data_IF_276318166845
#
_entry.id   IF_276318166845
#
_cell.length_a   1.000
_cell.length_b   1.000
_cell.length_c   1.000
_cell.angle_alpha   90.00
_cell.angle_beta   90.00
_cell.angle_gamma   90.00
#
_symmetry.space_group_name_H-M   'P 1'
#
loop_
_entity.id
_entity.type
_entity.pdbx_description
1 polymer ?
#
# COMPACT_ATOMS: atom_id res chain seq x y z
N UNK A 1 -0.70 -50.36 16.96
CA UNK A 1 0.44 -49.51 18.05
C UNK A 1 0.63 -48.69 17.07
N UNK A 2 0.72 -47.25 17.23
CA UNK A 2 0.88 -45.83 16.46
C UNK A 2 2.01 -45.27 17.03
N UNK A 3 3.04 -45.70 16.47
CA UNK A 3 4.38 -45.06 16.87
C UNK A 3 4.26 -43.30 16.89
N UNK A 4 4.23 -42.31 17.78
CA UNK A 4 4.22 -41.35 17.78
C UNK A 4 5.54 -40.66 17.67
N UNK A 5 5.55 -40.14 15.87
CA UNK A 5 6.74 -39.35 16.13
C UNK A 5 7.42 -38.53 16.91
N UNK A 6 8.93 -38.88 17.48
CA UNK A 6 9.48 -38.29 18.71
C UNK A 6 9.88 -36.97 18.38
N UNK A 7 9.64 -35.54 19.21
CA UNK A 7 9.47 -34.27 19.05
C UNK A 7 10.68 -33.75 18.47
N UNK A 8 11.83 -34.61 19.24
CA UNK A 8 13.14 -34.36 19.27
C UNK A 8 13.86 -34.45 17.84
N UNK A 9 13.30 -35.02 16.56
CA UNK A 9 13.27 -34.89 15.28
C UNK A 9 13.75 -33.81 14.67
N UNK A 10 12.21 -33.46 15.02
CA UNK A 10 11.46 -32.30 14.71
C UNK A 10 12.57 -31.18 14.96
N UNK A 11 13.05 -30.91 16.20
CA UNK A 11 13.86 -29.78 16.60
C UNK A 11 15.40 -29.78 16.27
N UNK A 12 15.97 -30.93 15.92
CA UNK A 12 17.18 -31.31 15.22
C UNK A 12 17.09 -30.43 14.03
N UNK A 13 16.05 -30.96 13.10
CA UNK A 13 15.98 -30.55 11.84
C UNK A 13 15.23 -28.53 11.73
N UNK A 14 15.23 -28.16 12.98
CA UNK A 14 14.95 -26.71 12.57
C UNK A 14 15.54 -25.78 12.81
N UNK A 15 17.23 -26.87 13.89
CA UNK A 15 18.46 -25.54 14.41
C UNK A 15 19.26 -25.60 13.32
N UNK A 16 19.12 -26.17 11.96
CA UNK A 16 20.05 -26.50 10.80
C UNK A 16 19.64 -25.64 9.91
N UNK A 17 18.69 -25.03 9.45
CA UNK A 17 17.78 -24.50 9.06
C UNK A 17 17.67 -22.60 8.90
N UNK A 18 18.17 -22.48 10.32
CA UNK A 18 17.77 -21.29 10.78
C UNK A 18 16.30 -20.84 10.82
N UNK A 19 15.15 -22.03 10.20
CA UNK A 19 13.60 -21.27 10.52
C UNK A 19 13.22 -21.58 11.90
N UNK A 20 12.20 -20.68 12.44
CA UNK A 20 11.10 -21.18 13.48
C UNK A 20 10.53 -22.19 13.26
N UNK A 21 10.10 -22.45 12.54
CA UNK A 21 9.22 -24.08 11.86
C UNK A 21 9.77 -25.13 10.71
N UNK A 22 8.85 -25.72 10.07
CA UNK A 22 9.27 -26.50 8.70
C UNK A 22 9.82 -25.90 7.97
N UNK A 23 10.93 -25.83 7.13
CA UNK A 23 10.91 -25.15 5.70
C UNK A 23 9.29 -25.49 4.77
N UNK A 24 8.58 -26.33 4.81
CA UNK A 24 7.59 -26.73 4.26
C UNK A 24 6.47 -25.55 4.58
N UNK A 25 5.96 -25.38 6.00
CA UNK A 25 5.18 -24.49 6.67
C UNK A 25 5.60 -22.88 6.19
N UNK A 26 6.65 -22.75 6.28
CA UNK A 26 7.00 -21.39 6.22
C UNK A 26 6.84 -21.35 4.63
N UNK A 27 7.02 -21.96 3.74
CA UNK A 27 6.98 -21.52 2.41
C UNK A 27 5.36 -21.45 2.06
N UNK A 28 4.87 -22.40 2.60
CA UNK A 28 3.52 -22.19 2.26
C UNK A 28 2.50 -21.30 3.16
N UNK A 29 2.77 -20.69 4.38
CA UNK A 29 2.43 -19.48 4.71
C UNK A 29 2.62 -18.21 4.02
N UNK A 30 3.98 -17.93 3.58
CA UNK A 30 4.47 -16.80 2.58
C UNK A 30 3.66 -17.47 1.56
N UNK A 31 3.34 -17.96 0.69
CA UNK A 31 2.86 -18.44 -0.72
C UNK A 31 1.23 -17.84 -0.56
N UNK A 32 0.67 -18.38 0.56
CA UNK A 32 -0.65 -18.09 1.10
C UNK A 32 -0.69 -16.61 0.99
N UNK A 33 0.10 -15.72 2.24
CA UNK A 33 0.40 -14.24 2.30
C UNK A 33 0.48 -13.28 1.14
N UNK A 34 1.10 -14.26 0.24
CA UNK A 34 1.46 -13.16 -1.11
C UNK A 34 -0.02 -13.56 -1.91
N UNK A 35 -0.53 -14.83 -1.88
CA UNK A 35 -1.53 -14.81 -2.84
C UNK A 35 -2.84 -14.10 -2.20
N UNK A 36 -3.06 -14.01 -1.19
CA UNK A 36 -3.87 -13.34 -0.41
C UNK A 36 -4.03 -11.63 -0.59
N UNK A 37 -2.62 -11.74 -0.67
CA UNK A 37 -2.18 -10.09 -0.75
C UNK A 37 -2.12 -9.92 -2.56
N UNK A 38 -1.95 -10.56 -3.44
CA UNK A 38 -2.06 -10.46 -4.78
C UNK A 38 -3.40 -10.41 -5.56
N UNK A 39 -4.49 -11.38 -4.56
CA UNK A 39 -5.85 -11.09 -5.07
C UNK A 39 -6.33 -10.06 -4.27
N UNK A 40 -6.02 -9.29 -3.10
CA UNK A 40 -6.77 -7.92 -2.73
C UNK A 40 -6.24 -7.21 -3.41
N UNK A 41 -5.21 -6.88 -3.89
CA UNK A 41 -5.19 -5.56 -5.59
C UNK A 41 -5.73 -6.19 -6.77
N UNK A 42 -6.02 -7.54 -7.27
CA UNK A 42 -7.04 -7.45 -8.24
C UNK A 42 -8.51 -7.05 -7.79
N UNK A 43 -8.75 -7.05 -6.53
CA UNK A 43 -10.24 -6.90 -5.98
C UNK A 43 -10.01 -5.13 -6.12
N UNK A 44 -9.09 -4.20 -5.91
CA UNK A 44 -8.68 -2.87 -5.86
C UNK A 44 -8.82 -2.61 -6.88
N UNK A 45 -8.48 -3.25 -8.33
CA UNK A 45 -8.39 -2.30 -9.70
C UNK A 45 -9.50 -3.01 -10.45
N UNK A 46 -9.76 -4.28 -10.24
CA UNK A 46 -10.96 -4.83 -11.07
C UNK A 46 -12.01 -3.74 -10.89
N UNK A 47 -12.64 -2.96 -10.43
CA UNK A 47 -13.76 -1.96 -10.52
C UNK A 47 -13.54 -0.84 -11.40
N UNK A 48 -12.19 -0.65 -11.78
CA UNK A 48 -12.03 0.61 -12.75
C UNK A 48 -12.02 0.14 -14.09
N UNK A 49 -11.84 -0.94 -14.52
CA UNK A 49 -12.13 -1.00 -15.87
C UNK A 49 -13.70 -1.52 -15.87
N UNK A 50 -14.56 -1.56 -14.77
CA UNK A 50 -15.79 -1.53 -14.81
C UNK A 50 -16.91 -0.20 -14.94
N UNK A 51 -16.18 0.73 -14.56
CA UNK A 51 -17.10 1.99 -14.85
C UNK A 51 -17.61 1.95 -15.76
N UNK A 52 -17.04 1.90 -17.23
CA UNK A 52 -18.06 2.19 -18.32
C UNK A 52 -19.83 1.43 -18.43
N UNK A 53 -19.28 0.26 -18.10
CA UNK A 53 -20.24 -0.72 -17.89
C UNK A 53 -21.57 -0.23 -16.75
N UNK A 54 -21.13 -0.07 -15.77
CA UNK A 54 -21.81 0.45 -14.33
C UNK A 54 -22.25 2.01 -14.43
N UNK A 55 -21.67 2.62 -15.13
CA UNK A 55 -22.42 4.02 -15.67
C UNK A 55 -23.19 4.11 -16.68
N UNK A 56 -22.81 3.01 -18.00
CA UNK A 56 -24.35 2.88 -18.90
C UNK A 56 -25.37 2.55 -17.98
N UNK A 57 -25.21 1.22 -17.14
CA UNK A 57 -26.75 0.90 -16.92
C UNK A 57 -27.11 1.55 -15.74
N UNK A 58 -25.89 2.15 -14.62
CA UNK A 58 -27.06 3.18 -13.42
C UNK A 58 -26.77 4.64 -13.88
N UNK A 59 -27.11 5.17 -15.10
CA UNK A 59 -26.21 6.58 -14.90
C UNK A 59 -25.67 7.24 -14.17
N UNK A 60 -24.55 6.86 -13.86
CA UNK A 60 -23.54 7.43 -12.33
C UNK A 60 -22.97 8.54 -13.25
N UNK A 61 -22.80 9.44 -12.25
CA UNK A 61 -21.73 10.64 -12.71
C UNK A 61 -20.39 10.27 -12.18
N UNK A 62 -19.33 10.45 -12.78
CA UNK A 62 -17.98 10.55 -12.60
C UNK A 62 -17.57 10.56 -11.09
N UNK A 63 -18.06 11.43 -10.65
CA UNK A 63 -17.74 11.22 -8.89
C UNK A 63 -17.88 10.26 -8.28
N UNK A 64 -19.14 9.68 -8.50
CA UNK A 64 -19.89 8.41 -7.87
C UNK A 64 -19.08 7.67 -7.97
N UNK A 65 -18.76 7.08 -9.58
CA UNK A 65 -17.37 6.20 -9.68
C UNK A 65 -16.12 6.16 -9.42
N UNK A 66 -15.42 7.22 -9.13
CA UNK A 66 -14.07 7.56 -8.47
C UNK A 66 -14.69 7.49 -7.30
N UNK A 67 -16.33 7.52 -6.04
CA UNK A 67 -16.08 7.70 -4.59
C UNK A 67 -16.04 5.74 -4.55
N UNK A 68 -16.52 4.90 -5.72
CA UNK A 68 -16.69 3.80 -4.93
C UNK A 68 -15.21 3.10 -4.89
N UNK A 69 -14.13 3.85 -5.48
CA UNK A 69 -12.78 3.14 -5.24
C UNK A 69 -12.26 4.04 -4.11
N UNK A 70 -12.40 5.62 -3.87
CA UNK A 70 -12.41 6.26 -2.48
C UNK A 70 -12.75 5.68 -1.06
N UNK A 71 -13.88 5.07 -1.18
CA UNK A 71 -14.52 4.90 0.23
C UNK A 71 -13.77 3.88 0.63
N UNK A 72 -13.08 2.71 -0.47
CA UNK A 72 -12.02 1.75 0.34
C UNK A 72 -11.14 2.09 0.77
N UNK A 73 -10.16 3.48 0.56
CA UNK A 73 -9.11 3.95 0.85
C UNK A 73 -9.16 5.05 1.77
N UNK A 74 -10.71 5.19 2.14
CA UNK A 74 -10.80 6.17 3.17
C UNK A 74 -11.00 4.84 4.25
N UNK A 75 -11.28 3.67 4.00
CA UNK A 75 -11.88 3.41 5.77
C UNK A 75 -10.57 1.93 6.14
N UNK A 76 -9.28 1.81 4.45
CA UNK A 76 -8.23 1.39 5.45
C UNK A 76 -7.52 2.33 6.05
N UNK A 77 -7.16 3.12 5.26
CA UNK A 77 -6.27 4.73 5.86
C UNK A 77 -7.45 4.95 7.58
N UNK A 78 -8.51 4.93 8.16
CA UNK A 78 -9.10 5.52 9.22
C UNK A 78 -9.44 4.14 9.96
N UNK A 79 -9.17 2.64 9.59
CA UNK A 79 -9.49 1.83 10.02
C UNK A 79 -8.16 1.03 10.33
N UNK A 80 -7.38 1.75 10.01
CA UNK A 80 -5.84 0.79 10.00
C UNK A 80 -4.80 0.97 11.52
N UNK A 81 -5.44 1.57 12.18
CA UNK A 81 -4.60 1.83 13.60
C UNK A 81 -5.80 0.65 14.37
N UNK A 82 -7.26 0.83 14.75
CA UNK A 82 -7.89 0.20 14.99
C UNK A 82 -8.00 -1.07 15.08
N UNK A 83 -7.87 -1.81 13.94
CA UNK A 83 -7.77 -3.00 13.36
C UNK A 83 -6.62 -3.98 13.48
N UNK A 84 -5.28 -2.70 13.63
CA UNK A 84 -4.19 -3.58 13.97
C UNK A 84 -4.09 -4.02 15.51
N UNK A 85 -4.68 -2.94 16.48
CA UNK A 85 -4.65 -3.06 17.63
C UNK A 85 -5.68 -4.24 18.20
N UNK A 86 -6.55 -4.82 17.29
CA UNK A 86 -7.59 -6.00 17.50
C UNK A 86 -6.63 -7.25 17.27
N UNK A 87 -5.80 -7.09 15.90
CA UNK A 87 -5.40 -8.31 15.13
C UNK A 87 -4.19 -8.56 16.79
N UNK A 88 -3.83 -7.30 17.36
CA UNK A 88 -2.64 -7.70 18.25
C UNK A 88 -3.00 -8.87 19.31
N UNK A 89 -4.17 -8.73 19.58
CA UNK A 89 -4.99 -9.57 20.56
C UNK A 89 -5.65 -10.93 20.12
N UNK A 90 -6.19 -10.60 18.59
CA UNK A 90 -6.41 -12.36 18.50
C UNK A 90 -5.69 -12.98 17.67
N UNK A 91 -4.73 -12.47 17.62
CA UNK A 91 -3.45 -13.43 16.76
C UNK A 91 -3.22 -13.28 15.18
N UNK A 92 -2.04 -13.35 15.13
CA UNK A 92 -1.58 -12.64 13.44
C UNK A 92 -2.60 -13.34 12.40
N UNK A 93 -2.50 -15.26 12.65
CA UNK A 93 -2.93 -16.00 11.59
C UNK A 93 -4.66 -15.62 11.47
N UNK A 94 -5.41 -15.54 12.97
CA UNK A 94 -6.89 -15.55 13.00
C UNK A 94 -7.33 -14.22 12.62
N UNK A 95 -6.46 -12.77 12.43
CA UNK A 95 -6.71 -12.20 12.28
C UNK A 95 -6.48 -11.70 10.57
N UNK A 96 -5.89 -12.32 9.86
CA UNK A 96 -5.82 -12.57 8.28
C UNK A 96 -6.94 -13.20 7.95
N UNK A 97 -6.93 -14.40 8.51
CA UNK A 97 -8.19 -15.20 7.97
C UNK A 97 -9.81 -14.19 8.33
N UNK A 98 -9.85 -13.34 9.39
CA UNK A 98 -11.26 -12.79 9.41
C UNK A 98 -11.00 -11.74 8.38
N UNK A 99 -9.77 -10.82 8.20
CA UNK A 99 -9.83 -9.36 7.61
C UNK A 99 -10.46 -10.80 5.91
N UNK A 100 -9.60 -11.36 5.58
CA UNK A 100 -9.65 -12.28 3.79
C UNK A 100 -10.79 -12.37 4.05
N UNK A 101 -11.89 -13.26 5.02
CA UNK A 101 -12.95 -13.52 4.63
C UNK A 101 -13.97 -12.20 4.73
N UNK A 102 -13.84 -11.44 5.54
CA UNK A 102 -14.54 -10.14 5.40
C UNK A 102 -14.87 -9.49 3.98
N UNK A 103 -13.43 -8.89 3.33
CA UNK A 103 -13.66 -9.02 2.02
C UNK A 103 -13.90 -9.53 1.06
N UNK A 104 -13.20 -11.13 1.37
CA UNK A 104 -13.87 -11.61 -0.07
C UNK A 104 -15.89 -11.90 -0.41
N UNK A 105 -16.20 -11.67 1.62
CA UNK A 105 -17.47 -12.17 1.29
C UNK A 105 -18.65 -10.73 0.66
N UNK A 106 -17.60 -9.59 1.09
CA UNK A 106 -18.09 -8.09 0.66
C UNK A 106 -17.79 -7.92 -0.61
N UNK A 107 -16.73 -8.43 -1.80
CA UNK A 107 -16.74 -8.56 -2.64
C UNK A 107 -17.59 -9.26 -3.39
N UNK A 108 -18.05 -10.80 -3.19
CA UNK A 108 -19.15 -11.63 -3.59
C UNK A 108 -20.33 -10.99 -3.24
N UNK A 109 -20.53 -10.03 -2.70
CA UNK A 109 -21.62 -9.14 -2.51
C UNK A 109 -21.82 -8.25 -3.36
N UNK A 110 -21.03 -7.69 -3.89
CA UNK A 110 -20.82 -6.73 -5.17
C UNK A 110 -21.71 -7.38 -6.24
N UNK A 111 -21.57 -8.11 -6.71
CA UNK A 111 -22.33 -8.90 -7.76
C UNK A 111 -23.80 -8.83 -7.25
N UNK A 112 -24.33 -8.92 -6.23
CA UNK A 112 -25.97 -8.69 -5.62
C UNK A 112 -26.50 -7.50 -5.81
N UNK A 113 -25.83 -6.06 -5.95
CA UNK A 113 -26.25 -5.09 -5.89
C UNK A 113 -26.76 -4.54 -6.90
N UNK A 114 -28.14 -3.61 -6.80
CA UNK A 114 -29.31 -3.46 -7.25
C UNK A 114 -29.08 -1.85 -7.95
N UNK A 115 -28.17 -1.20 -7.07
CA UNK A 115 -27.88 0.20 -6.44
C UNK A 115 -26.66 0.60 -6.31
N UNK A 116 -26.52 1.89 -7.01
CA UNK A 116 -25.08 2.85 -6.44
C UNK A 116 -24.51 2.52 -4.53
N UNK A 117 -26.08 2.72 -3.84
CA UNK A 117 -25.44 2.81 -2.48
C UNK A 117 -25.26 1.45 -1.94
N UNK A 118 -25.77 0.36 -2.23
CA UNK A 118 -25.45 -1.09 -2.07
C UNK A 118 -23.71 -0.80 -2.50
N UNK A 119 -23.32 -0.85 -3.64
CA UNK A 119 -22.35 -1.20 -4.64
C UNK A 119 -21.33 -0.14 -3.52
N UNK A 120 -21.89 0.86 -2.73
CA UNK A 120 -20.84 1.62 -2.13
C UNK A 120 -20.75 0.93 -0.91
N UNK A 121 -21.56 0.52 0.24
CA UNK A 121 -21.37 0.19 1.03
C UNK A 121 -20.58 -1.18 1.03
N UNK A 122 -21.08 -1.65 0.56
CA UNK A 122 -20.16 -3.38 0.32
C UNK A 122 -18.69 -3.23 -0.09
N UNK A 123 -18.46 -1.87 -0.70
CA UNK A 123 -17.12 -1.78 -1.54
C UNK A 123 -16.51 -1.10 0.45
N UNK A 124 -17.35 -0.15 1.11
CA UNK A 124 -16.90 0.24 2.34
C UNK A 124 -16.61 -0.93 3.37
N UNK A 125 -17.44 -2.09 3.10
CA UNK A 125 -17.09 -3.07 3.78
C UNK A 125 -15.84 -4.11 3.39
N UNK A 126 -15.34 -4.13 2.01
CA UNK A 126 -14.34 -4.19 1.48
C UNK A 126 -13.08 -3.66 2.03
N UNK A 127 -13.09 -2.38 2.21
CA UNK A 127 -12.02 -1.91 2.92
C UNK A 127 -11.56 -1.88 4.48
N UNK A 128 -13.16 -2.52 4.77
CA UNK A 128 -12.19 -2.64 6.41
C UNK A 128 -11.98 -4.28 6.44
N UNK A 129 -12.40 -4.87 5.33
CA UNK A 129 -11.34 -6.39 5.47
C UNK A 129 -10.50 -6.14 5.07
N UNK A 130 -9.90 -5.34 4.15
CA UNK A 130 -8.55 -4.83 3.78
C UNK A 130 -7.32 -4.36 4.57
N UNK A 131 -8.31 -3.82 5.55
CA UNK A 131 -7.60 -2.88 6.83
C UNK A 131 -6.43 -3.57 7.32
N UNK A 132 -5.08 -3.05 7.68
CA UNK A 132 -4.10 -3.55 8.47
C UNK A 132 -3.60 -5.13 7.87
N UNK A 133 -4.25 -5.98 6.75
CA UNK A 133 -3.81 -7.15 6.12
C UNK A 133 -2.22 -7.00 5.49
N UNK A 134 -1.78 -5.84 5.37
CA UNK A 134 -0.06 -5.91 4.17
C UNK A 134 0.57 -5.73 5.70
N UNK A 135 0.08 -4.63 6.99
CA UNK A 135 1.42 -4.44 8.31
C UNK A 135 1.72 -6.27 8.32
N UNK A 136 -0.23 -7.33 9.39
CA UNK A 136 -0.40 -8.36 9.65
C UNK A 136 0.75 -9.12 8.62
N UNK A 137 0.55 -9.70 7.17
CA UNK A 137 1.79 -9.96 6.66
C UNK A 137 3.36 -10.02 6.71
N UNK A 138 3.47 -8.14 6.90
CA UNK A 138 4.69 -8.24 7.15
C UNK A 138 5.49 -8.57 7.93
N UNK A 139 4.89 -8.55 9.20
CA UNK A 139 4.77 -8.88 10.37
C UNK A 139 5.46 -10.54 10.49
N UNK A 140 4.33 -11.17 10.25
CA UNK A 140 4.60 -12.41 10.03
C UNK A 140 5.47 -12.82 9.46
N UNK A 141 5.72 -12.69 8.05
CA UNK A 141 7.21 -12.59 6.98
C UNK A 141 8.28 -12.59 7.93
N UNK A 142 8.67 -11.45 8.50
CA UNK A 142 9.49 -11.19 9.04
C UNK A 142 10.03 -12.08 10.36
N UNK A 143 8.61 -12.73 10.77
CA UNK A 143 9.17 -13.39 11.92
C UNK A 143 9.83 -15.05 11.47
N UNK A 144 8.88 -15.13 10.52
CA UNK A 144 9.55 -17.00 9.79
C UNK A 144 10.40 -17.09 8.80
N UNK A 145 9.98 -16.22 8.38
CA UNK A 145 12.04 -16.09 7.39
C UNK A 145 13.79 -15.72 8.31
N UNK A 146 14.78 -16.47 8.57
CA UNK A 146 15.81 -15.91 8.81
C UNK A 146 16.06 -14.72 8.23
N UNK A 147 17.22 -14.30 9.24
CA UNK A 147 17.72 -12.58 8.79
C UNK A 147 17.88 -12.88 7.86
N UNK A 148 18.76 -13.83 6.65
CA UNK A 148 19.64 -14.00 5.53
C UNK A 148 19.01 -13.74 4.62
N UNK A 149 17.51 -14.73 4.81
CA UNK A 149 16.35 -14.53 3.41
C UNK A 149 15.38 -13.45 3.47
N UNK A 150 15.04 -13.04 4.75
CA UNK A 150 13.81 -12.01 5.10
C UNK A 150 13.94 -11.23 3.64
N UNK A 151 15.03 -10.37 3.73
CA UNK A 151 14.84 -9.18 2.88
C UNK A 151 14.49 -9.18 1.44
N UNK A 152 14.66 -11.02 1.14
CA UNK A 152 13.92 -11.20 -0.47
C UNK A 152 12.83 -11.74 -0.62
N UNK A 153 12.27 -12.28 1.15
CA UNK A 153 10.86 -12.35 1.11
C UNK A 153 10.19 -11.64 1.17
N UNK A 154 9.94 -9.87 1.77
CA UNK A 154 9.24 -8.99 2.08
C UNK A 154 9.60 -8.53 0.16
N UNK A 155 10.80 -8.67 -0.06
CA UNK A 155 10.71 -8.00 -1.41
C UNK A 155 9.95 -8.63 -2.45
N UNK A 156 9.85 -9.78 -2.59
CA UNK A 156 9.29 -11.05 -3.19
C UNK A 156 7.03 -10.62 -2.93
N UNK A 157 6.89 -10.48 -1.85
CA UNK A 157 5.76 -10.05 -1.16
C UNK A 157 5.44 -8.84 -1.49
N UNK A 158 6.18 -7.83 -1.62
CA UNK A 158 5.84 -6.47 -1.78
C UNK A 158 5.65 -6.06 -3.59
N UNK A 159 5.76 -7.18 -4.09
CA UNK A 159 5.52 -7.61 -6.05
C UNK A 159 4.10 -7.79 -6.13
N UNK A 160 3.39 -8.44 -4.82
CA UNK A 160 2.09 -8.96 -5.25
C UNK A 160 0.93 -7.64 -5.65
N UNK A 161 1.61 -6.51 -4.43
CA UNK A 161 0.50 -5.31 -4.73
C UNK A 161 0.28 -5.22 -6.92
N UNK A 162 1.88 -5.05 -7.03
CA UNK A 162 1.81 -4.88 -8.53
C UNK A 162 1.70 -5.79 -9.23
N UNK A 163 1.69 -6.62 -9.29
CA UNK A 163 1.26 -8.03 -9.75
C UNK A 163 -0.46 -7.71 -10.20
N UNK A 164 -1.10 -8.11 -9.22
CA UNK A 164 -2.16 -7.98 -8.67
C UNK A 164 -2.93 -6.58 -9.37
N UNK A 165 -2.50 -5.91 -9.52
CA UNK A 165 -2.96 -4.45 -10.07
C UNK A 165 -2.86 -5.11 -11.34
N UNK A 166 -1.74 -5.02 -12.13
CA UNK A 166 -2.09 -5.25 -13.32
C UNK A 166 -3.15 -5.98 -14.17
N UNK A 167 -3.31 -7.06 -13.37
CA UNK A 167 -3.79 -8.60 -13.69
C UNK A 167 -5.50 -8.26 -13.30
N UNK A 168 -5.54 -7.34 -12.39
CA UNK A 168 -7.10 -6.65 -11.57
C UNK A 168 -7.39 -5.89 -12.47
N UNK A 169 -6.63 -4.74 -13.45
CA UNK A 169 -7.37 -4.07 -14.60
C UNK A 169 -7.37 -4.82 -15.78
N UNK A 170 -6.81 -5.74 -15.84
CA UNK A 170 -6.92 -6.88 -17.59
C UNK A 170 -8.26 -7.63 -17.42
N UNK A 171 -8.19 -8.30 -15.95
CA UNK A 171 -9.20 -9.22 -15.99
C UNK A 171 -10.92 -8.45 -15.80
N UNK A 172 -10.86 -7.38 -15.40
CA UNK A 172 -11.93 -6.85 -14.92
C UNK A 172 -12.45 -6.33 -16.62
N UNK A 173 -11.79 -6.04 -17.36
CA UNK A 173 -12.00 -5.72 -18.39
C UNK A 173 -13.19 -6.84 -19.19
N UNK A 174 -12.19 -7.83 -19.04
CA UNK A 174 -11.64 -9.49 -20.02
C UNK A 174 -13.30 -9.93 -19.65
N UNK A 175 -13.49 -9.76 -18.42
CA UNK A 175 -14.87 -10.99 -17.26
C UNK A 175 -15.89 -10.37 -18.07
N UNK A 176 -15.70 -8.59 -17.74
CA UNK A 176 -17.14 -7.71 -18.10
C UNK A 176 -17.65 -7.43 -19.49
N UNK A 177 -16.82 -7.72 -20.70
CA UNK A 177 -17.23 -7.69 -21.72
C UNK A 177 -17.75 -8.98 -21.96
N UNK A 178 -17.76 -10.48 -21.40
CA UNK A 178 -18.05 -11.72 -21.15
C UNK A 178 -19.07 -11.89 -20.77
N UNK A 179 -18.93 -12.25 -19.51
CA UNK A 179 -20.35 -12.10 -18.49
C UNK A 179 -20.86 -11.17 -17.61
N UNK A 180 -20.67 -9.50 -18.13
CA UNK A 180 -21.20 -8.41 -17.27
C UNK A 180 -20.52 -8.63 -16.46
N UNK A 181 -20.28 -7.05 -15.75
CA UNK A 181 -19.89 -6.18 -14.64
C UNK A 181 -19.65 -6.84 -13.33
N UNK A 182 -20.79 -7.45 -12.76
CA UNK A 182 -20.85 -8.25 -11.69
C UNK A 182 -20.33 -9.23 -11.98
N UNK A 183 -19.83 -10.44 -12.79
CA UNK A 183 -19.52 -11.29 -12.49
C UNK A 183 -17.56 -11.42 -12.41
N UNK A 184 -17.68 -10.38 -12.84
CA UNK A 184 -16.01 -9.58 -12.03
C UNK A 184 -15.36 -9.71 -10.88
N UNK A 185 -16.56 -9.60 -10.04
CA UNK A 185 -16.30 -9.72 -8.32
C UNK A 185 -16.74 -10.60 -7.84
N UNK A 186 -17.55 -11.79 -8.17
CA UNK A 186 -17.74 -13.14 -8.33
C UNK A 186 -16.18 -13.89 -8.82
N UNK A 187 -15.81 -13.54 -10.02
CA UNK A 187 -14.48 -14.05 -9.69
C UNK A 187 -13.79 -14.21 -9.10
N UNK A 188 -13.47 -12.97 -8.81
CA UNK A 188 -12.02 -12.05 -7.91
C UNK A 188 -12.44 -12.42 -6.10
N UNK A 189 -13.70 -12.61 -5.77
CA UNK A 189 -13.90 -12.64 -4.19
C UNK A 189 -14.14 -14.30 -4.14
N UNK A 190 -14.55 -14.80 -4.69
CA UNK A 190 -14.37 -16.67 -4.89
C UNK A 190 -12.92 -17.24 -4.62
N UNK A 191 -12.14 -16.88 -5.46
CA UNK A 191 -11.00 -17.68 -5.06
C UNK A 191 -10.09 -16.81 -3.74
N UNK A 192 -10.73 -15.37 -3.25
CA UNK A 192 -10.30 -14.38 -1.78
C UNK A 192 -10.55 -16.20 -0.81
N UNK A 193 -11.93 -16.13 -1.09
CA UNK A 193 -12.74 -16.55 0.42
C UNK A 193 -12.00 -18.12 0.17
N UNK A 194 -11.51 -18.43 -0.52
CA UNK A 194 -10.97 -20.23 -0.51
C UNK A 194 -9.84 -19.95 -0.25
N UNK A 195 -8.95 -19.38 -0.65
CA UNK A 195 -7.49 -18.86 0.38
C UNK A 195 -7.77 -18.39 1.56
N UNK A 196 -8.51 -17.87 2.18
CA UNK A 196 -8.49 -17.44 3.57
C UNK A 196 -9.35 -18.65 4.43
N UNK A 197 -10.15 -19.93 3.49
CA UNK A 197 -9.99 -21.00 4.15
C UNK A 197 -8.79 -21.48 4.55
N UNK A 198 -7.96 -21.86 3.38
CA UNK A 198 -6.63 -22.85 3.25
C UNK A 198 -5.87 -21.76 4.47
N UNK A 199 -6.31 -20.64 4.59
CA UNK A 199 -5.05 -19.75 5.36
C UNK A 199 -5.31 -20.31 7.20
N UNK A 200 -6.58 -21.11 7.29
CA UNK A 200 -6.73 -21.69 8.37
C UNK A 200 -5.93 -22.68 8.76
N UNK A 201 -5.40 -23.47 7.69
CA UNK A 201 -3.75 -24.02 7.91
C UNK A 201 -2.36 -24.11 8.15
N UNK A 202 -2.41 -22.27 7.81
CA UNK A 202 -1.01 -22.01 8.42
C UNK A 202 -1.43 -21.90 10.30
N UNK A 203 -0.13 -22.49 10.91
CA UNK A 203 0.35 -22.41 11.90
C UNK A 203 0.59 -21.20 12.42
N UNK A 204 -0.54 -20.88 13.41
CA UNK A 204 0.33 -19.27 14.57
C UNK A 204 1.15 -19.93 15.10
N UNK A 205 2.02 -18.90 15.18
CA UNK A 205 2.87 -18.87 16.20
C UNK A 205 2.82 -17.65 17.40
N UNK A 206 3.03 -18.42 19.19
CA UNK A 206 3.29 -17.23 19.66
C UNK A 206 4.13 -16.57 19.88
N UNK A 207 3.73 -14.85 19.72
CA UNK A 207 4.75 -13.96 19.91
C UNK A 207 5.12 -14.06 21.03
N UNK A 208 6.16 -13.89 21.31
CA UNK A 208 7.10 -13.63 23.03
C UNK A 208 6.94 -12.17 22.88
N UNK A 209 6.02 -12.10 24.42
CA UNK A 209 5.76 -10.75 24.78
C UNK A 209 6.73 -9.60 25.42
N UNK A 210 7.34 -8.67 24.34
CA UNK A 210 8.06 -7.56 24.99
C UNK A 210 7.71 -7.74 26.30
N UNK A 211 8.36 -7.89 27.12
CA UNK A 211 8.11 -7.35 28.92
C UNK A 211 6.67 -7.82 29.06
N UNK A 212 6.19 -8.10 30.39
CA UNK A 212 5.08 -7.17 30.87
C UNK A 212 4.95 -6.08 31.65
N UNK A 213 5.57 -4.96 31.42
CA UNK A 213 5.07 -3.31 31.23
C UNK A 213 4.88 -2.71 29.74
N UNK A 214 5.35 -3.59 28.93
CA UNK A 214 4.86 -3.02 27.23
C UNK A 214 3.62 -3.55 26.91
N UNK A 215 3.25 -4.01 27.66
CA UNK A 215 1.57 -4.90 27.00
C UNK A 215 1.17 -3.85 26.06
N UNK A 216 1.18 -3.66 24.52
CA UNK A 216 0.07 -2.59 24.40
C UNK A 216 -1.66 -2.91 24.14
N UNK A 217 -1.47 -4.41 24.95
CA UNK A 217 -3.30 -4.68 24.94
C UNK A 217 -3.75 -3.35 26.26
N UNK A 218 -2.79 -3.14 26.89
CA UNK A 218 -3.51 -1.79 27.87
C UNK A 218 -2.83 -0.65 27.64
N UNK A 219 -2.48 -0.16 26.07
CA UNK A 219 -2.77 1.39 26.35
C UNK A 219 -4.43 1.78 25.54
N UNK A 220 -4.67 2.83 25.78
CA UNK A 220 -6.39 3.26 25.55
C UNK A 220 -6.41 3.50 24.08
N UNK A 221 -7.06 3.41 23.06
CA UNK A 221 -6.73 4.36 22.08
C UNK A 221 -6.06 5.51 22.14
N UNK A 222 -7.32 5.94 22.81
CA UNK A 222 -6.70 7.58 22.87
C UNK A 222 -5.65 7.86 23.45
N UNK A 223 -4.70 7.48 24.15
CA UNK A 223 -3.05 7.31 24.34
C UNK A 223 -2.03 7.20 22.84
N UNK A 224 -2.88 6.53 22.17
CA UNK A 224 -2.23 5.71 21.58
C UNK A 224 -2.18 6.74 20.22
N UNK A 225 -3.21 7.52 19.94
CA UNK A 225 -3.47 8.67 19.26
C UNK A 225 -2.64 9.83 19.43
N UNK A 226 -2.80 9.93 20.84
CA UNK A 226 -2.04 11.23 21.86
C UNK A 226 -0.61 10.87 21.22
N UNK A 227 0.04 9.70 21.15
CA UNK A 227 1.50 10.00 20.95
C UNK A 227 1.60 10.60 19.44
N UNK A 228 0.73 9.81 18.69
CA UNK A 228 0.53 10.13 16.92
C UNK A 228 0.68 11.24 17.06
N UNK A 229 -0.46 11.86 17.42
CA UNK A 229 -0.34 13.05 17.32
C UNK A 229 0.86 14.34 17.64
N UNK A 230 1.02 13.34 19.07
CA UNK A 230 2.36 14.25 19.09
C UNK A 230 3.86 14.12 19.04
N UNK A 231 4.20 12.54 17.91
CA UNK A 231 5.36 12.82 17.26
C UNK A 231 5.07 13.65 15.94
N UNK A 232 4.06 13.54 15.50
CA UNK A 232 3.67 14.80 14.26
C UNK A 232 3.99 16.00 14.22
N UNK A 233 3.43 16.55 15.73
CA UNK A 233 3.34 17.86 16.13
C UNK A 233 4.43 18.28 16.01
N UNK A 234 5.61 17.11 16.60
CA UNK A 234 7.37 18.13 16.89
C UNK A 234 7.99 17.83 15.87
N UNK A 235 8.18 16.64 14.81
CA UNK A 235 8.64 16.67 13.42
C UNK A 235 8.01 17.05 12.41
N UNK A 236 8.37 19.05 12.19
CA UNK A 236 7.83 19.46 10.76
C UNK A 236 8.27 18.83 9.23
N UNK A 237 9.02 18.13 9.63
CA UNK A 237 9.91 17.42 8.09
C UNK A 237 8.70 16.39 8.03
N UNK A 238 8.44 15.45 8.48
CA UNK A 238 7.44 14.49 8.64
C UNK A 238 5.87 14.92 8.31
N UNK A 239 5.53 15.43 8.61
CA UNK A 239 4.61 16.78 8.20
C UNK A 239 4.45 17.17 6.86
N UNK A 240 5.18 17.69 6.83
CA UNK A 240 5.59 18.15 4.77
C UNK A 240 5.97 17.28 4.05
N UNK A 241 6.78 16.19 4.64
CA UNK A 241 6.68 14.76 3.64
C UNK A 241 5.32 13.65 3.87
N UNK A 242 4.29 13.85 4.71
CA UNK A 242 3.40 13.22 4.64
C UNK A 242 2.60 14.12 3.81
N UNK A 243 2.51 15.52 3.50
CA UNK A 243 1.89 16.01 2.72
C UNK A 243 2.01 16.17 1.26
N UNK A 244 3.41 16.18 1.22
CA UNK A 244 3.97 15.92 -0.23
C UNK A 244 3.47 14.59 -0.88
N UNK A 245 3.66 13.43 -0.11
CA UNK A 245 3.53 11.90 -0.21
C UNK A 245 1.93 12.02 -0.60
N UNK A 246 0.81 12.59 0.11
CA UNK A 246 -0.44 12.69 -0.47
C UNK A 246 -1.00 13.17 -1.67
N UNK A 247 -0.13 14.57 -1.94
CA UNK A 247 -0.93 15.03 -3.01
C UNK A 247 -0.01 14.44 -4.20
N UNK A 248 0.88 13.67 -4.39
CA UNK A 248 1.72 12.89 -4.94
C UNK A 248 0.60 11.75 -5.63
N UNK A 249 -0.34 11.52 -4.57
CA UNK A 249 -0.28 10.43 -4.53
C UNK A 249 -1.98 10.25 -5.36
N UNK A 250 -2.61 11.51 -4.90
CA UNK A 250 -3.71 11.84 -5.48
C UNK A 250 -3.47 12.02 -7.15
N UNK A 251 -2.48 12.53 -7.64
CA UNK A 251 -2.21 11.77 -8.99
C UNK A 251 -2.28 10.62 -9.34
N UNK A 252 -0.89 9.77 -8.64
CA UNK A 252 -1.17 8.31 -8.98
C UNK A 252 -2.68 8.27 -8.84
N UNK A 253 -3.30 7.74 -8.15
CA UNK A 253 -5.01 7.06 -7.88
C UNK A 253 -5.66 7.53 -8.68
N UNK A 254 -5.13 9.32 -9.37
CA UNK A 254 -6.52 9.41 -10.10
C UNK A 254 -6.35 8.92 -11.69
N UNK A 255 -4.77 8.71 -12.23
CA UNK A 255 -4.37 8.06 -13.45
C UNK A 255 -4.87 7.06 -13.50
N UNK A 256 -4.56 6.17 -12.40
CA UNK A 256 -5.10 3.99 -12.23
C UNK A 256 -6.29 4.51 -12.31
N UNK A 257 -6.88 4.83 -11.88
CA UNK A 257 -8.67 4.90 -11.52
C UNK A 257 -9.37 5.18 -13.13
N UNK A 258 -8.72 6.29 -13.53
CA UNK A 258 -9.50 6.99 -15.18
C UNK A 258 -8.55 6.36 -16.13
N UNK A 259 -7.39 5.77 -16.31
CA UNK A 259 -6.84 5.78 -17.36
C UNK A 259 -7.54 4.86 -18.42
N UNK A 260 -8.58 3.73 -17.79
CA UNK A 260 -8.99 2.99 -18.70
C UNK A 260 -10.40 3.62 -19.42
N UNK A 261 -10.70 4.02 -18.46
CA UNK A 261 -12.11 5.23 -18.78
C UNK A 261 -11.85 6.38 -20.19
N UNK A 262 -10.57 6.63 -19.31
CA UNK A 262 -9.79 7.91 -20.93
C UNK A 262 -9.71 7.07 -21.87
N UNK A 263 -8.78 5.90 -22.12
CA UNK A 263 -8.87 5.31 -23.28
C UNK A 263 -10.11 4.91 -24.17
N UNK A 264 -10.93 4.55 -23.41
CA UNK A 264 -12.17 4.03 -23.81
C UNK A 264 -13.06 5.08 -24.41
N UNK A 265 -13.21 6.25 -23.60
CA UNK A 265 -14.04 7.57 -24.33
C UNK A 265 -13.13 8.17 -25.61
N UNK A 266 -12.43 8.40 -25.06
CA UNK A 266 -11.53 9.23 -26.16
C UNK A 266 -10.35 8.89 -27.10
N UNK A 267 -10.16 7.30 -26.73
CA UNK A 267 -9.48 6.28 -27.94
C UNK A 267 -10.36 5.82 -28.96
N UNK A 268 -11.85 4.82 -28.05
CA UNK A 268 -12.77 3.99 -28.65
C UNK A 268 -12.24 3.08 -28.49
N UNK A 269 -11.38 2.79 -27.41
CA UNK A 269 -11.19 1.35 -26.73
C UNK A 269 -11.94 0.43 -26.64
N UNK A 270 -12.06 -0.74 -26.54
CA UNK A 270 -12.88 -1.64 -26.19
C UNK A 270 -12.61 -1.62 -24.77
N UNK A 271 -13.26 -2.05 -23.45
CA UNK A 271 -13.17 -1.71 -22.27
C UNK A 271 -12.07 -2.92 -21.65
N UNK A 272 -12.11 -4.31 -23.05
CA UNK A 272 -10.98 -4.97 -22.47
C UNK A 272 -9.59 -4.40 -22.93
N UNK A 273 -9.69 -4.15 -24.25
CA UNK A 273 -8.46 -3.14 -24.78
C UNK A 273 -7.56 -2.17 -24.23
N UNK A 274 -8.74 -1.37 -23.52
CA UNK A 274 -8.60 -0.33 -22.49
C UNK A 274 -7.47 -0.44 -21.04
N UNK A 275 -8.34 -1.77 -20.89
CA UNK A 275 -7.57 -2.12 -19.78
C UNK A 275 -6.27 -2.99 -19.72
N UNK A 276 -5.88 -3.87 -20.91
CA UNK A 276 -4.53 -4.13 -21.15
C UNK A 276 -3.73 -3.09 -21.29
N UNK A 277 -3.72 -1.76 -22.27
CA UNK A 277 -3.47 -0.66 -22.27
C UNK A 277 -3.30 0.23 -21.39
N UNK A 278 -4.11 0.59 -20.15
CA UNK A 278 -3.99 0.79 -18.90
C UNK A 278 -2.70 0.04 -17.69
N UNK A 279 -2.94 -1.62 -18.06
CA UNK A 279 -2.04 -2.03 -17.15
C UNK A 279 -1.01 -1.96 -17.77
N UNK A 280 -0.67 -1.51 -18.97
CA UNK A 280 1.33 -1.43 -19.07
C UNK A 280 1.85 0.08 -18.30
N UNK A 281 0.49 0.65 -18.18
CA UNK A 281 1.29 2.12 -17.61
C UNK A 281 1.41 1.90 -16.20
N UNK A 282 0.41 1.22 -15.55
CA UNK A 282 0.76 0.46 -13.95
C UNK A 282 2.17 -0.67 -13.90
N UNK A 283 1.70 -1.33 -15.14
CA UNK A 283 3.51 -2.14 -15.05
C UNK A 283 4.62 -2.11 -14.53
N UNK A 284 5.15 -0.61 -15.79
CA UNK A 284 5.85 0.86 -15.48
C UNK A 284 5.83 1.11 -14.54
N UNK A 285 4.90 1.96 -13.98
CA UNK A 285 4.74 2.72 -12.72
C UNK A 285 5.38 1.39 -11.55
N UNK A 286 5.03 0.49 -11.63
CA UNK A 286 5.35 -0.29 -10.83
C UNK A 286 7.11 -0.48 -10.55
N UNK A 287 7.51 -1.21 -11.61
CA UNK A 287 9.07 -1.31 -12.40
C UNK A 287 9.84 -0.09 -11.82
N UNK A 288 9.18 1.39 -12.35
CA UNK A 288 9.83 2.39 -11.66
C UNK A 288 10.23 2.59 -10.24
N UNK A 289 8.97 2.33 -9.43
CA UNK A 289 9.27 2.28 -7.97
C UNK A 289 10.54 1.98 -7.08
N UNK A 290 10.83 0.95 -7.85
CA UNK A 290 11.95 0.38 -7.25
C UNK A 290 13.05 0.90 -7.86
N UNK A 291 12.67 1.35 -9.18
CA UNK A 291 14.26 1.55 -9.86
C UNK A 291 14.82 3.58 -9.08
N UNK A 292 13.58 4.21 -9.22
CA UNK A 292 13.85 5.02 -8.26
C UNK A 292 14.27 5.39 -7.01
N UNK A 293 13.86 4.13 -6.21
CA UNK A 293 13.96 4.06 -4.93
C UNK A 293 15.90 3.97 -4.81
N UNK A 294 16.05 2.89 -5.86
CA UNK A 294 17.59 2.75 -6.05
C UNK A 294 18.53 4.06 -6.75
N UNK A 295 17.82 4.25 -7.31
CA UNK A 295 18.49 5.19 -8.02
C UNK A 295 18.61 6.97 -6.82
N UNK A 296 17.79 7.34 -6.58
CA UNK A 296 17.76 8.44 -5.41
C UNK A 296 18.64 8.19 -4.43
N UNK A 297 18.16 6.75 -4.18
CA UNK A 297 18.93 6.32 -2.61
C UNK A 297 20.57 6.49 -2.76
N UNK A 298 20.96 6.20 -4.17
CA UNK A 298 22.53 5.87 -4.31
C UNK A 298 22.99 7.34 -5.01
N UNK A 299 22.13 7.98 -5.27
CA UNK A 299 22.32 9.32 -5.47
C UNK A 299 22.64 10.73 -4.29
N UNK A 300 21.72 10.22 -3.18
CA UNK A 300 22.13 11.04 -2.04
C UNK A 300 22.62 10.40 -1.21
N UNK A 301 23.32 9.59 -1.26
CA UNK A 301 24.11 8.46 0.44
C UNK A 301 24.37 9.32 0.85
N UNK A 302 25.26 10.06 -0.01
CA UNK A 302 26.66 11.00 1.09
C UNK A 302 25.54 12.63 1.57
N UNK A 303 24.52 12.52 1.18
CA UNK A 303 24.09 13.47 1.55
C UNK A 303 22.30 13.16 1.57
N UNK A 304 21.81 12.67 3.01
CA UNK A 304 20.33 12.34 2.49
C UNK A 304 19.26 13.59 2.59
N UNK A 305 19.68 14.77 2.77
CA UNK A 305 18.80 15.96 3.00
C UNK A 305 18.47 16.04 1.10
N UNK A 306 19.40 15.61 -0.07
CA UNK A 306 19.16 15.66 -1.60
C UNK A 306 18.27 14.61 -1.68
N UNK A 307 17.39 13.70 -0.88
CA UNK A 307 16.31 12.91 -1.21
C UNK A 307 15.03 13.91 -1.71
N UNK A 308 14.96 15.15 -0.69
CA UNK A 308 13.75 15.86 -0.70
C UNK A 308 13.96 16.55 -2.06
N UNK A 309 15.10 17.35 -2.64
CA UNK A 309 15.00 18.51 -3.80
C UNK A 309 15.08 16.93 -5.34
N UNK A 310 15.44 15.44 -5.27
CA UNK A 310 15.17 14.87 -5.91
C UNK A 310 13.77 14.45 -6.26
N UNK A 311 13.02 14.41 -4.75
CA UNK A 311 11.48 14.30 -5.65
C UNK A 311 10.95 15.38 -5.63
N UNK A 312 11.10 16.54 -5.19
CA UNK A 312 10.68 17.78 -5.94
C UNK A 312 10.57 17.94 -7.87
N UNK A 313 11.80 17.90 -8.20
CA UNK A 313 12.61 17.31 -9.17
C UNK A 313 11.66 16.36 -9.99
N UNK A 314 11.22 14.99 -9.45
CA UNK A 314 10.49 13.71 -9.88
C UNK A 314 9.08 14.12 -10.00
N UNK A 315 9.01 15.23 -9.23
CA UNK A 315 7.25 15.13 -9.03
C UNK A 315 7.34 16.40 -10.14
N UNK A 316 7.70 17.50 -10.51
CA UNK A 316 7.61 18.21 -11.62
C UNK A 316 7.99 17.58 -13.05
N UNK A 317 8.53 16.87 -13.33
CA UNK A 317 8.84 15.66 -14.45
C UNK A 317 7.50 15.25 -14.94
N UNK A 318 7.07 14.55 -13.47
CA UNK A 318 5.38 14.00 -13.83
C UNK A 318 4.50 14.80 -14.11
N UNK A 319 4.36 16.38 -13.48
CA UNK A 319 3.36 17.11 -13.72
C UNK A 319 3.39 17.50 -15.23
N UNK A 320 4.71 17.73 -15.90
CA UNK A 320 4.79 18.82 -17.35
C UNK A 320 4.68 17.25 -18.14
N UNK A 321 4.65 16.22 -18.06
CA UNK A 321 4.48 15.30 -18.96
C UNK A 321 3.05 14.52 -19.66
N UNK A 322 2.38 14.53 -17.65
CA UNK A 322 0.66 14.32 -17.50
C UNK A 322 0.08 15.25 -18.25
N UNK A 323 0.55 17.06 -17.58
CA UNK A 323 -0.29 17.54 -18.25
C UNK A 323 0.15 18.09 -20.12
N UNK A 324 1.68 17.95 -20.75
CA UNK A 324 1.50 17.71 -21.65
C UNK A 324 0.51 16.25 -22.80
N UNK A 325 0.39 15.62 -21.87
CA UNK A 325 0.35 14.25 -22.22
C UNK A 325 -1.97 14.17 -22.69
N UNK A 326 -2.43 15.10 -21.77
CA UNK A 326 -3.66 15.38 -21.95
C UNK A 326 -4.04 16.50 -21.96
N UNK A 327 -3.39 17.65 -22.02
CA UNK A 327 -3.56 18.95 -22.70
C UNK A 327 -2.76 19.74 -23.90
N UNK A 328 -2.09 18.27 -24.42
CA UNK A 328 -2.02 18.82 -26.08
C UNK A 328 -2.93 18.04 -27.03
N UNK A 329 -2.86 18.15 -28.34
CA UNK A 329 -3.79 17.81 -29.33
C UNK A 329 -2.65 16.28 -30.16
N UNK A 330 -2.45 15.08 -29.90
CA UNK A 330 -1.65 14.56 -30.17
C UNK A 330 -2.38 13.30 -30.76
N UNK A 331 -1.53 12.76 -31.95
CA UNK A 331 -2.02 11.56 -32.35
C UNK A 331 -1.86 10.10 -31.55
N UNK A 332 -3.07 9.61 -31.10
CA UNK A 332 -3.14 8.59 -30.35
C UNK A 332 -2.27 7.64 -29.55
N UNK A 333 -1.25 7.09 -30.38
CA UNK A 333 0.36 6.53 -30.14
C UNK A 333 1.54 7.57 -29.83
N UNK A 334 1.32 8.52 -30.16
CA UNK A 334 1.81 9.90 -29.19
C UNK A 334 1.70 9.91 -27.82
N UNK A 335 0.13 10.61 -27.66
CA UNK A 335 -0.07 10.42 -26.55
C UNK A 335 0.03 9.56 -25.66
N UNK A 336 -0.38 8.16 -26.09
CA UNK A 336 -0.03 6.99 -25.05
C UNK A 336 1.71 6.62 -24.67
N UNK A 337 2.18 7.09 -25.60
CA UNK A 337 3.50 6.65 -25.19
C UNK A 337 4.08 7.88 -24.18
N UNK A 338 3.21 9.36 -24.18
CA UNK A 338 4.04 10.42 -23.08
C UNK A 338 3.15 9.12 -21.92
N UNK A 339 2.20 9.37 -21.97
CA UNK A 339 1.54 9.17 -20.52
C UNK A 339 2.27 7.53 -20.19
N UNK A 340 2.22 6.74 -20.67
CA UNK A 340 3.68 5.65 -20.73
C UNK A 340 4.90 6.18 -19.82
N UNK A 341 5.31 7.18 -20.32
CA UNK A 341 6.85 7.89 -19.65
C UNK A 341 6.22 8.89 -18.23
N UNK A 342 4.83 9.19 -18.15
CA UNK A 342 4.42 9.64 -17.58
C UNK A 342 4.28 9.00 -16.08
N UNK A 343 3.62 7.36 -16.34
CA UNK A 343 3.69 6.32 -15.71
C UNK A 343 5.01 6.19 -15.36
N UNK A 344 5.76 5.96 -15.65
CA UNK A 344 7.71 5.75 -14.86
C UNK A 344 8.17 6.94 -14.42
N UNK A 345 7.50 8.02 -14.53
CA UNK A 345 7.60 8.96 -13.13
C UNK A 345 6.99 9.25 -11.78
N UNK A 346 5.36 8.67 -12.20
CA UNK A 346 4.76 9.13 -10.92
C UNK A 346 4.62 8.14 -9.56
N UNK A 347 5.22 7.22 -9.92
CA UNK A 347 5.40 6.29 -8.65
C UNK A 347 6.63 6.29 -7.81
N UNK A 348 7.63 7.18 -8.23
CA UNK A 348 9.13 7.85 -8.19
C UNK A 348 8.81 8.49 -6.24
N UNK A 349 7.59 8.51 -5.71
CA UNK A 349 7.90 9.03 -4.33
C UNK A 349 7.71 7.96 -3.17
N UNK A 350 7.32 6.68 -3.60
CA UNK A 350 6.94 5.76 -2.60
C UNK A 350 7.86 5.41 -1.88
N UNK A 351 8.87 4.86 -2.86
CA UNK A 351 10.39 4.26 -1.78
C UNK A 351 11.02 4.94 -0.59
N UNK A 352 10.96 6.27 -1.40
CA UNK A 352 12.00 7.31 -0.80
C UNK A 352 11.42 8.12 -0.06
N UNK A 353 9.78 8.20 -0.09
CA UNK A 353 9.43 8.92 0.88
C UNK A 353 9.51 8.22 2.43
N UNK A 354 8.99 6.77 2.23
CA UNK A 354 9.35 6.14 3.55
C UNK A 354 10.70 5.88 4.04
N UNK A 355 11.42 5.82 3.36
CA UNK A 355 13.04 6.29 3.65
C UNK A 355 13.35 7.42 4.53
N UNK A 356 12.70 8.95 3.96
CA UNK A 356 13.06 10.06 4.77
C UNK A 356 12.16 10.21 5.70
N UNK A 357 10.69 9.37 6.15
CA UNK A 357 10.38 9.67 7.08
C UNK A 357 10.86 8.74 8.17
N UNK A 358 11.86 7.62 7.91
CA UNK A 358 12.57 6.67 9.05
C UNK A 358 13.92 7.38 9.37
N UNK A 359 14.05 8.45 8.32
CA UNK A 359 15.20 9.30 8.77
C UNK A 359 15.21 10.44 9.76
N UNK A 360 14.01 10.88 9.76
CA UNK A 360 13.77 12.03 10.92
C UNK A 360 12.71 11.78 12.26
N UNK A 361 12.04 10.39 11.88
CA UNK A 361 11.73 10.12 12.97
C UNK A 361 12.65 8.89 14.23
N UNK A 362 12.58 9.10 15.33
CA UNK A 362 13.25 8.36 16.55
C UNK A 362 13.17 6.66 16.27
N UNK A 363 13.99 5.54 16.43
CA UNK A 363 13.97 4.51 16.54
C UNK A 363 12.80 4.04 17.03
N UNK A 364 12.35 4.03 18.18
CA UNK A 364 11.37 3.49 19.08
C UNK A 364 9.92 3.88 18.72
N UNK A 365 9.57 5.07 18.23
CA UNK A 365 8.35 5.51 17.20
C UNK A 365 8.41 4.94 16.16
N UNK A 366 9.54 4.63 15.33
CA UNK A 366 9.42 4.19 13.34
C UNK A 366 8.17 3.12 13.03
N UNK A 367 7.37 2.47 13.81
CA UNK A 367 6.42 2.22 13.51
C UNK A 367 4.85 3.15 13.33
N UNK A 368 5.06 3.74 14.44
CA UNK A 368 4.10 5.36 14.02
C UNK A 368 4.20 6.10 13.30
N UNK A 369 5.36 6.52 13.38
CA UNK A 369 5.72 7.83 11.56
C UNK A 369 5.13 6.56 10.47
N UNK A 370 5.43 5.21 10.23
CA UNK A 370 4.84 4.86 9.18
C UNK A 370 3.43 4.72 9.29
N UNK A 371 3.12 4.52 10.15
CA UNK A 371 1.41 4.58 10.46
C UNK A 371 0.69 5.95 10.41
N UNK A 372 1.26 6.84 10.58
CA UNK A 372 1.27 8.42 10.50
C UNK A 372 0.86 8.45 8.56
N UNK A 373 2.08 8.15 8.28
CA UNK A 373 2.75 8.39 6.91
C UNK A 373 1.60 7.39 6.00
N UNK A 374 1.03 5.84 6.17
CA UNK A 374 0.34 5.74 5.87
C UNK A 374 -0.97 5.62 5.66
N UNK A 375 -2.06 6.96 6.82
CA UNK A 375 -3.00 7.61 7.13
C UNK A 375 -3.29 8.44 6.19
N UNK A 376 -2.09 9.01 6.06
CA UNK A 376 -1.95 10.59 5.24
C UNK A 376 -2.03 10.07 3.51
N UNK A 377 -1.44 9.13 3.19
CA UNK A 377 -0.85 8.23 1.82
C UNK A 377 -2.56 7.96 1.66
N UNK A 378 -3.69 7.32 2.53
CA UNK A 378 -4.68 6.52 2.16
C UNK A 378 -5.99 7.40 2.53
N UNK A 379 -6.14 8.46 3.14
CA UNK A 379 -6.56 9.87 2.96
C UNK A 379 -6.41 10.59 2.43
N UNK A 380 -6.11 11.30 2.26
CA UNK A 380 -5.08 12.47 1.28
C UNK A 380 -4.64 12.49 0.24
N UNK A 381 -4.17 11.28 -0.04
CA UNK A 381 -3.57 10.48 -1.57
C UNK A 381 -4.66 9.97 -1.96
N UNK A 382 -4.80 8.53 -1.64
CA UNK A 382 -5.32 7.64 -2.77
C UNK A 382 -6.97 7.44 -2.73
N UNK A 383 -7.53 7.87 -1.58
CA UNK A 383 -8.80 8.29 -1.45
C UNK A 383 -9.05 9.80 -2.37
N UNK A 384 -8.58 10.54 -2.45
CA UNK A 384 -8.73 11.87 -2.60
C UNK A 384 -8.76 12.07 -4.25
N UNK A 385 -7.89 10.99 -5.17
CA UNK A 385 -7.93 11.49 -6.65
C UNK A 385 -8.86 10.78 -7.46
N UNK A 386 -9.23 9.46 -7.08
CA UNK A 386 -10.33 9.09 -7.82
C UNK A 386 -11.46 10.11 -7.56
N UNK A 387 -12.20 10.37 -6.74
CA UNK A 387 -13.30 10.99 -6.51
C UNK A 387 -13.16 12.74 -6.91
N UNK A 388 -11.98 13.75 -6.94
CA UNK A 388 -11.70 15.11 -7.35
C UNK A 388 -11.51 14.56 -8.73
N UNK A 389 -11.04 14.11 -9.52
CA UNK A 389 -11.01 13.76 -10.95
C UNK A 389 -12.21 13.26 -11.24
N UNK A 390 -12.92 12.64 -10.83
CA UNK A 390 -14.32 12.44 -11.13
C UNK A 390 -15.21 13.64 -11.30
N UNK A 391 -15.10 14.62 -9.83
CA UNK A 391 -15.68 15.75 -10.04
C UNK A 391 -15.57 16.61 -10.43
N UNK A 392 -14.48 17.12 -10.89
CA UNK A 392 -13.75 17.50 -12.12
C UNK A 392 -14.62 17.55 -13.60
N UNK A 393 -14.39 15.60 -14.09
CA UNK A 393 -14.75 15.18 -14.81
C UNK A 393 -16.37 15.64 -15.48
N UNK A 394 -17.10 15.66 -14.04
CA UNK A 394 -18.50 16.03 -14.23
C UNK A 394 -18.78 17.40 -14.48
N UNK A 395 -17.92 18.27 -14.52
CA UNK A 395 -17.99 19.58 -14.59
C UNK A 395 -17.23 19.96 -15.78
N UNK A 396 -15.67 19.76 -16.15
CA UNK A 396 -15.02 20.18 -17.59
C UNK A 396 -14.96 18.78 -18.40
N UNK A 397 -15.28 17.53 -18.23
CA UNK A 397 -15.23 16.47 -18.79
C UNK A 397 -13.69 15.88 -18.32
N UNK A 398 -13.72 14.65 -18.86
CA UNK A 398 -12.69 13.70 -18.08
C UNK A 398 -10.95 14.05 -18.55
N UNK A 399 -10.69 14.36 -19.76
CA UNK A 399 -9.25 15.09 -20.03
C UNK A 399 -9.18 16.21 -19.67
N UNK A 400 -10.04 17.22 -19.04
CA UNK A 400 -9.50 18.47 -18.41
C UNK A 400 -8.85 18.35 -17.31
N UNK A 401 -9.97 17.17 -16.23
CA UNK A 401 -9.93 16.69 -15.25
C UNK A 401 -8.29 16.13 -15.15
N UNK A 402 -8.26 15.23 -16.24
CA UNK A 402 -6.75 14.80 -15.95
C UNK A 402 -5.45 15.31 -16.73
N UNK A 403 -6.15 16.39 -17.03
CA UNK A 403 -4.84 17.82 -17.28
C UNK A 403 -4.66 18.68 -16.30
N UNK A 404 -5.21 19.12 -15.40
CA UNK A 404 -5.24 19.39 -14.04
C UNK A 404 -4.78 18.93 -13.23
N UNK A 405 -5.40 17.76 -12.69
CA UNK A 405 -4.98 16.71 -11.72
C UNK A 405 -3.56 17.12 -11.52
N UNK A 406 -2.74 16.58 -12.05
CA UNK A 406 -1.40 16.58 -12.46
C UNK A 406 -0.29 17.81 -11.61
N UNK A 407 -1.29 18.93 -11.39
CA UNK A 407 -0.90 19.97 -10.71
C UNK A 407 -0.82 19.32 -9.02
N UNK A 408 -1.44 18.89 -8.87
CA UNK A 408 -0.89 17.87 -7.49
C UNK A 408 0.13 17.91 -7.04
N UNK A 409 0.76 17.60 -8.12
CA UNK A 409 2.71 16.44 -8.38
C UNK A 409 3.32 17.95 -8.12
N UNK A 410 2.84 19.29 -8.29
CA UNK A 410 3.68 20.46 -8.26
C UNK A 410 3.52 20.84 -6.90
N UNK A 411 2.47 20.83 -6.40
CA UNK A 411 1.94 20.70 -4.62
C UNK A 411 2.91 20.17 -3.80
N UNK A 412 3.43 18.82 -4.45
CA UNK A 412 3.73 18.00 -3.53
C UNK A 412 5.64 18.18 -4.07
N UNK A 413 5.95 19.06 -5.04
CA UNK A 413 7.18 19.04 -5.01
C UNK A 413 7.61 20.39 -4.05
N UNK A 414 6.47 21.27 -3.79
CA UNK A 414 6.09 22.55 -2.69
C UNK A 414 6.51 22.01 -1.64
N UNK A 415 5.55 20.97 -1.09
CA UNK A 415 6.12 20.76 0.19
C UNK A 415 7.37 20.10 0.55
N UNK A 416 8.27 19.57 -0.67
CA UNK A 416 8.83 17.91 -0.35
C UNK A 416 10.23 19.48 -0.21
N UNK A 417 10.26 20.45 -0.87
CA UNK A 417 11.38 21.90 -0.80
C UNK A 417 10.91 22.40 0.38
N UNK A 418 9.79 22.30 1.04
CA UNK A 418 9.50 23.11 2.25
C UNK A 418 9.92 22.18 3.26
N UNK A 419 9.98 20.83 3.01
CA UNK A 419 10.32 20.02 4.27
C UNK A 419 11.95 19.69 4.21
N UNK A 420 12.61 20.68 3.59
CA UNK A 420 13.83 20.14 3.23
C UNK A 420 14.73 21.50 4.39
N UNK A 421 13.55 22.30 4.45
CA UNK A 421 13.88 23.60 5.81
C UNK A 421 14.31 22.83 6.81
N UNK A 422 13.45 22.01 7.64
CA UNK A 422 13.46 21.38 8.73
C UNK A 422 14.12 20.07 9.10
N UNK A 423 14.62 19.86 8.00
CA UNK A 423 15.34 17.91 7.93
C UNK A 423 16.27 17.83 8.97
N UNK A 424 17.46 18.77 8.47
CA UNK A 424 18.65 18.79 9.01
C UNK A 424 18.49 18.75 11.00
N UNK A 425 17.74 19.94 10.98
CA UNK A 425 17.49 20.07 12.53
C UNK A 425 16.50 19.04 12.92
N UNK A 426 15.60 18.51 12.70
CA UNK A 426 14.82 17.01 12.70
C UNK A 426 15.46 15.94 13.12
N UNK A 427 16.52 15.54 12.10
CA UNK A 427 17.50 14.74 11.76
C UNK A 427 18.59 14.50 12.82
N UNK A 428 18.99 16.33 13.23
CA UNK A 428 20.19 16.20 14.73
C UNK A 428 18.93 15.68 15.72
N UNK A 429 18.49 16.00 15.96
CA UNK A 429 17.43 15.18 17.36
C UNK A 429 17.15 14.19 17.39
N UNK A 430 17.74 13.56 16.50
CA UNK A 430 17.67 11.91 16.89
C UNK A 430 19.16 11.54 17.04
N UNK A 431 20.30 12.04 16.60
CA UNK A 431 21.29 11.62 17.36
C UNK A 431 21.84 11.80 18.17
N UNK A 432 20.89 13.38 19.18
CA UNK A 432 21.26 13.56 20.16
C UNK A 432 20.93 12.60 21.38
N UNK A 433 20.61 11.81 21.36
CA UNK A 433 19.67 10.77 21.97
C UNK A 433 19.77 9.72 21.97
N UNK A 434 20.99 9.38 21.40
CA UNK A 434 21.93 8.14 21.33
C UNK A 434 22.93 8.37 21.91
N UNK A 435 23.80 8.78 23.44
CA UNK A 435 24.77 8.26 23.78
C UNK A 435 24.54 7.00 24.81
N UNK A 436 23.77 7.22 25.59
CA UNK A 436 23.61 6.85 27.05
C UNK A 436 23.10 4.76 26.80
N UNK A 437 23.18 4.02 26.29
CA UNK A 437 22.31 3.03 26.17
C UNK A 437 23.66 1.83 26.13
N UNK A 438 24.89 2.40 26.87
CA UNK A 438 25.77 1.18 26.59
C UNK A 438 27.07 1.58 27.62
N UNK A 439 26.48 1.66 28.89
CA UNK A 439 27.65 1.20 29.51
C UNK A 439 27.11 0.73 30.87
N UNK A 440 26.94 -0.49 31.04
CA UNK A 440 26.74 -1.66 32.25
C UNK A 440 26.74 -2.83 32.24
N UNK A 441 27.35 -2.96 31.33
CA UNK A 441 27.16 -4.61 31.00
C UNK A 441 28.83 -4.64 30.37
N UNK A 442 29.89 -4.08 30.60
CA UNK A 442 31.34 -4.39 30.49
C UNK A 442 32.11 -4.28 31.93
N UNK A 443 31.77 -3.19 32.99
CA UNK A 443 32.05 -3.13 34.36
C UNK A 443 32.21 -4.30 35.07
N UNK A 444 30.69 -5.29 34.81
CA UNK A 444 30.44 -6.64 35.63
C UNK A 444 30.86 -7.89 35.37
N UNK A 445 32.20 -8.34 33.98
CA UNK A 445 32.55 -8.83 33.48
C UNK A 445 34.36 -8.69 33.85
N UNK A 446 34.73 -7.69 34.54
CA UNK A 446 36.15 -7.44 34.90
C UNK A 446 36.86 -7.96 36.36
N UNK A 447 35.47 -8.00 37.16
CA UNK A 447 34.98 -8.40 38.87
C UNK A 447 35.56 -9.77 38.70
N UNK A 448 35.43 -10.76 38.07
CA UNK A 448 34.63 -12.58 38.55
C UNK A 448 35.85 -13.37 38.60
N UNK A 449 37.21 -12.77 38.35
CA UNK A 449 38.17 -13.76 38.27
C UNK A 449 39.37 -12.74 39.12
N UNK A 450 39.06 -12.88 40.37
CA UNK A 450 40.06 -13.40 41.69
C UNK A 450 39.44 -13.43 42.59
N UNK A 451 38.96 -14.37 43.34
CA UNK A 451 39.26 -15.03 44.96
C UNK A 451 39.02 -16.84 44.74
#
# INVERSE_FOLDING_TARGET
MNVIPNDSEAGAASENSGYLTSSRQVWFAFAMTFALMFFDFIDRQVIVSLFPHIKSEWHLSDKQLGSLVSVVSIVVGAGGLPVALVADRMGRVKSIVVMAVTWSLATISCMFTANYSQLFMARAVVGLGETGYGSVGVALISTLFPKSSRSAALGAFYAAPSLGSVLGVVLGGMIAARWGWKAAFGVVGVPGLVLALFYLLVRDYKTVALTPDSNPANQSLGLTLKRIFGALARTHTLLWVCAGASAQLITVSAMWSWLPSYLNRFHGMTPEAAGKAAAVVVLVGALSCTLWGFVVGRLTRRQPRNKLPALSALCLVTSVIFVAAFGGTYAAAIQFKLIVVGGFFMNCTVGVVAGVAMDVVHPGVRSTGAAVLSLFQNVFGLAVGPVLAGALSDRWGLQHALTVIPLCSVLAAIFFVIAMRSYDTDAARISDVQPDAAPALADTLSTGTAA
#
